data_IF_152847036373
#
_entry.id   IF_152847036373
#
_cell.length_a   1.000
_cell.length_b   1.000
_cell.length_c   1.000
_cell.angle_alpha   90.00
_cell.angle_beta   90.00
_cell.angle_gamma   90.00
#
_symmetry.space_group_name_H-M   'P 1'
#
loop_
_entity.id
_entity.type
_entity.pdbx_description
1 polymer ?
#
# COMPACT_ATOMS: atom_id res chain seq x y z
N UNK A 1 -4.21 -2.10 -5.19
CA UNK A 1 -3.85 -1.71 -3.96
C UNK A 1 -3.27 -0.48 -4.71
N UNK A 2 -3.41 0.63 -3.53
CA UNK A 2 -2.38 1.96 -4.37
C UNK A 2 -1.77 2.87 -3.05
N UNK A 3 -0.59 2.30 -2.78
CA UNK A 3 0.18 2.73 -1.40
C UNK A 3 1.57 3.62 -1.55
N UNK A 4 1.72 4.72 -0.91
CA UNK A 4 2.94 5.64 -1.08
C UNK A 4 3.65 6.26 0.22
N UNK A 5 2.92 5.52 1.37
CA UNK A 5 3.10 6.02 2.86
C UNK A 5 4.00 6.08 3.05
N UNK A 6 5.70 5.09 2.35
CA UNK A 6 6.69 5.48 3.20
C UNK A 6 7.98 5.36 2.10
N UNK A 7 8.95 5.60 2.61
CA UNK A 7 9.87 6.34 1.69
C UNK A 7 10.49 4.95 0.33
N UNK A 8 10.31 3.45 0.30
CA UNK A 8 10.80 2.15 0.16
C UNK A 8 9.56 1.85 -0.52
N UNK A 9 8.67 2.67 -0.96
CA UNK A 9 7.33 2.51 -2.36
C UNK A 9 8.20 1.69 -3.68
N UNK A 10 7.50 1.12 -4.37
CA UNK A 10 8.02 0.84 -5.42
C UNK A 10 8.29 2.15 -6.55
N UNK A 11 9.55 1.58 -7.05
CA UNK A 11 10.01 2.86 -7.67
C UNK A 11 10.14 4.48 -7.10
N UNK A 12 10.07 4.73 -5.98
CA UNK A 12 9.87 5.98 -5.65
C UNK A 12 8.80 6.51 -4.72
N UNK A 13 7.56 6.04 -6.16
CA UNK A 13 6.25 6.59 -6.34
C UNK A 13 5.02 5.94 -5.57
N UNK A 14 5.14 4.37 -5.85
CA UNK A 14 3.99 3.83 -5.23
C UNK A 14 3.61 2.41 -5.50
N UNK A 15 3.31 1.20 -4.73
CA UNK A 15 3.10 0.34 -4.46
C UNK A 15 1.76 -0.12 -5.36
N UNK A 16 1.59 -0.62 -6.55
CA UNK A 16 0.31 -0.84 -7.06
C UNK A 16 0.24 -2.38 -7.25
N UNK A 17 0.87 -3.03 -7.32
CA UNK A 17 1.04 -4.65 -7.15
C UNK A 17 1.28 -5.46 -5.40
N UNK A 18 1.97 -5.40 -5.13
CA UNK A 18 2.56 -5.71 -3.30
C UNK A 18 3.33 -4.48 -3.17
N UNK A 19 3.20 -4.01 -1.93
CA UNK A 19 4.28 -3.43 -1.01
C UNK A 19 5.40 -3.72 -0.47
N UNK A 20 6.69 -3.27 -1.38
CA UNK A 20 8.22 -3.79 -1.04
C UNK A 20 8.15 -3.82 0.37
N UNK A 21 7.44 -3.26 1.58
CA UNK A 21 7.24 -3.89 2.87
C UNK A 21 6.11 -5.11 3.12
N UNK A 22 6.05 -5.61 2.14
CA UNK A 22 5.45 -7.09 2.10
C UNK A 22 4.18 -6.87 2.56
N UNK A 23 3.51 -5.54 2.40
CA UNK A 23 2.33 -5.43 2.67
C UNK A 23 1.41 -6.19 0.96
N UNK A 24 0.25 -7.03 1.04
CA UNK A 24 -0.65 -7.64 0.37
C UNK A 24 -1.76 -6.63 -0.06
N UNK A 25 -2.38 -6.69 -1.37
CA UNK A 25 -3.16 -5.68 -1.66
C UNK A 25 -4.65 -6.62 -1.18
N UNK A 26 -4.72 -7.16 -0.66
CA UNK A 26 -6.30 -7.47 0.73
C UNK A 26 -5.87 -6.52 2.00
N UNK A 27 -4.79 -6.48 2.88
CA UNK A 27 -4.35 -5.97 3.85
C UNK A 27 -4.22 -4.57 3.34
N UNK A 28 -3.71 -4.12 2.25
CA UNK A 28 -4.25 -2.68 1.90
C UNK A 28 -5.47 -2.25 1.55
N UNK A 29 -6.31 -3.12 0.91
CA UNK A 29 -8.13 -2.64 0.82
C UNK A 29 -8.73 -2.41 2.42
N UNK A 30 -7.64 -3.47 3.34
CA UNK A 30 -8.57 -3.28 4.38
C UNK A 30 -8.17 -1.52 5.41
N UNK A 31 -6.72 -1.48 5.53
CA UNK A 31 -6.53 -0.39 5.81
C UNK A 31 -6.83 0.86 5.18
N UNK A 32 -7.49 0.70 3.74
CA UNK A 32 -7.81 2.03 3.03
C UNK A 32 -9.53 2.18 3.75
N UNK A 33 -9.86 1.07 3.54
CA UNK A 33 -11.40 0.91 4.61
C UNK A 33 -11.08 1.02 5.90
N UNK A 34 -10.09 1.02 6.63
CA UNK A 34 -10.44 1.66 8.27
C UNK A 34 -10.10 3.07 8.56
N UNK A 35 -9.31 3.60 7.18
CA UNK A 35 -8.93 5.22 6.96
C UNK A 35 -10.32 5.77 6.63
N UNK A 36 -11.35 5.59 6.25
CA UNK A 36 -12.57 5.98 5.53
C UNK A 36 -13.64 5.66 6.56
N UNK A 37 -13.79 4.88 7.52
CA UNK A 37 -15.17 4.68 8.69
C UNK A 37 -14.37 6.43 9.63
#
# INVERSE_FOLDING_TARGET
>A
MFCYQCEQTAGGTGCTRFGVCGKSPEVAALQDLLLYA
#
